data_IF_415315973804
#
_entry.id   IF_415315973804
#
_cell.length_a   1.000
_cell.length_b   1.000
_cell.length_c   1.000
_cell.angle_alpha   90.00
_cell.angle_beta   90.00
_cell.angle_gamma   90.00
#
_symmetry.space_group_name_H-M   'P 1'
#
loop_
_entity.id
_entity.type
_entity.pdbx_description
1 polymer ?
#
# COMPACT_ATOMS: atom_id res chain seq x y z
N UNK A 1 -4.10 -8.07 -3.58
CA UNK A 1 -5.09 -6.44 -4.05
C UNK A 1 -5.27 -7.08 -5.55
N UNK A 2 -6.21 -7.06 -6.24
CA UNK A 2 -6.32 -7.62 -7.38
C UNK A 2 -7.43 -6.21 -7.71
N UNK A 3 -7.11 -5.42 -9.08
CA UNK A 3 -7.25 -4.27 -9.89
C UNK A 3 -7.96 -4.99 -11.43
N UNK A 4 -8.78 -4.48 -11.55
CA UNK A 4 -9.60 -4.89 -13.01
C UNK A 4 -9.61 -3.82 -13.26
N UNK A 5 -9.50 -3.52 -15.19
CA UNK A 5 -9.58 -2.70 -16.20
C UNK A 5 -9.78 -3.27 -17.32
N UNK A 6 -11.17 -2.97 -18.22
CA UNK A 6 -11.35 -3.20 -19.53
C UNK A 6 -10.14 -3.75 -20.65
N UNK A 7 -9.21 -3.61 -20.19
CA UNK A 7 -8.00 -3.87 -20.97
C UNK A 7 -7.04 -5.02 -20.21
N UNK A 8 -7.57 -5.57 -19.32
CA UNK A 8 -6.48 -6.57 -18.34
C UNK A 8 -6.66 -6.23 -16.52
N UNK A 9 -6.00 -7.04 -16.13
CA UNK A 9 -5.68 -7.12 -14.80
C UNK A 9 -4.39 -6.69 -14.39
N UNK A 10 -4.34 -6.14 -13.13
CA UNK A 10 -3.21 -5.71 -11.98
C UNK A 10 -3.04 -6.52 -10.84
N UNK A 11 -3.01 -7.45 -10.20
CA UNK A 11 -2.58 -8.53 -9.17
C UNK A 11 -1.12 -7.78 -8.34
N UNK A 12 -1.45 -6.93 -6.87
CA UNK A 12 -0.24 -7.01 -5.98
C UNK A 12 0.03 -7.42 -4.63
N UNK A 13 0.88 -8.79 -5.02
CA UNK A 13 1.01 -9.74 -3.86
C UNK A 13 1.69 -8.87 -2.72
N UNK A 14 1.34 -9.05 -1.54
CA UNK A 14 2.57 -9.12 -0.41
C UNK A 14 2.62 -10.31 0.24
N UNK A 15 3.56 -10.82 0.46
CA UNK A 15 3.88 -12.08 0.81
C UNK A 15 4.15 -11.83 2.80
N UNK A 16 3.82 -12.75 3.49
CA UNK A 16 3.88 -13.01 4.39
C UNK A 16 5.34 -12.17 4.99
N UNK A 17 4.89 -11.18 6.39
CA UNK A 17 6.04 -10.21 6.81
C UNK A 17 7.16 -10.81 7.40
N UNK A 18 7.04 -12.27 7.73
CA UNK A 18 7.68 -13.14 8.47
C UNK A 18 8.72 -13.74 7.83
N UNK A 19 8.81 -14.00 6.20
CA UNK A 19 9.53 -14.80 5.83
C UNK A 19 10.38 -13.79 4.99
N UNK A 20 11.93 -14.05 5.55
CA UNK A 20 12.83 -13.15 5.05
C UNK A 20 13.06 -13.56 3.32
N UNK A 21 13.12 -12.09 2.71
CA UNK A 21 13.71 -12.17 1.14
C UNK A 21 12.57 -12.30 0.32
N UNK A 22 11.06 -12.84 1.06
CA UNK A 22 9.82 -13.03 0.32
C UNK A 22 9.63 -12.10 -0.64
N UNK A 23 9.61 -12.50 -1.99
CA UNK A 23 9.34 -11.36 -2.92
C UNK A 23 7.86 -10.40 -2.74
N UNK A 24 7.97 -9.61 -3.03
CA UNK A 24 6.34 -8.82 -3.38
C UNK A 24 5.92 -8.54 -5.10
N UNK A 25 4.98 -9.57 -5.52
CA UNK A 25 4.44 -9.95 -6.57
C UNK A 25 3.97 -8.81 -7.44
N UNK A 26 3.92 -8.41 -8.83
CA UNK A 26 2.77 -8.00 -9.25
C UNK A 26 2.65 -8.33 -10.32
N UNK A 27 1.52 -9.22 -10.56
CA UNK A 27 1.16 -9.89 -11.76
C UNK A 27 0.38 -9.29 -12.85
N UNK A 28 0.48 -8.75 -14.04
CA UNK A 28 -0.26 -7.77 -15.23
C UNK A 28 -0.70 -9.02 -16.06
N UNK A 29 -1.89 -8.98 -16.33
CA UNK A 29 -2.44 -9.65 -17.48
C UNK A 29 -3.33 -8.95 -18.45
N UNK A 30 -2.98 -8.67 -19.42
CA UNK A 30 -3.67 -8.16 -20.93
C UNK A 30 -4.01 -9.06 -21.60
N UNK A 31 -4.72 -7.79 -22.61
CA UNK A 31 -5.59 -9.05 -23.48
C UNK A 31 -4.26 -8.87 -24.89
N UNK A 32 -4.33 -10.03 -25.39
CA UNK A 32 -3.31 -10.12 -26.66
C UNK A 32 -4.02 -11.14 -27.61
N UNK A 33 -4.66 -10.00 -29.12
CA UNK A 33 -5.22 -10.45 -29.85
C UNK A 33 -6.39 -11.37 -29.39
N UNK A 34 -6.61 -12.44 -29.79
CA UNK A 34 -7.37 -13.48 -29.48
C UNK A 34 -7.41 -14.37 -28.51
N UNK A 35 -6.00 -13.87 -27.58
CA UNK A 35 -5.94 -14.38 -26.01
C UNK A 35 -5.32 -13.22 -25.15
N UNK A 36 -4.87 -14.02 -24.05
CA UNK A 36 -3.94 -12.99 -22.89
C UNK A 36 -2.86 -13.21 -22.86
N UNK A 37 -2.09 -12.14 -22.45
CA UNK A 37 -0.35 -12.51 -22.10
C UNK A 37 -0.18 -11.91 -20.74
N UNK A 38 0.31 -12.62 -19.61
CA UNK A 38 0.46 -12.57 -18.55
C UNK A 38 2.15 -12.06 -18.25
N UNK A 39 2.55 -11.40 -17.75
CA UNK A 39 4.23 -10.74 -16.70
C UNK A 39 4.16 -11.04 -15.03
N UNK A 40 4.95 -11.78 -14.82
CA UNK A 40 4.98 -11.22 -13.26
C UNK A 40 6.34 -10.91 -13.35
N UNK A 41 6.24 -9.56 -12.28
CA UNK A 41 7.70 -9.29 -11.72
C UNK A 41 7.88 -9.45 -10.21
N UNK A 42 8.62 -9.45 -9.43
CA UNK A 42 9.22 -10.24 -8.29
C UNK A 42 9.94 -9.16 -8.24
N UNK A 43 9.92 -7.92 -6.91
CA UNK A 43 10.47 -7.38 -5.82
C UNK A 43 10.88 -7.57 -4.82
N UNK A 44 12.27 -8.25 -4.70
CA UNK A 44 12.51 -8.52 -3.07
C UNK A 44 12.67 -7.29 -2.46
N UNK A 45 13.20 -6.35 -2.72
CA UNK A 45 13.74 -5.16 -1.95
C UNK A 45 13.53 -4.65 -0.65
N UNK A 46 13.70 -5.34 0.32
CA UNK A 46 13.46 -4.62 1.65
C UNK A 46 12.89 -3.47 1.89
N UNK A 47 11.61 -2.74 1.92
CA UNK A 47 11.21 -1.74 2.07
C UNK A 47 11.77 -0.79 3.43
N UNK A 48 11.89 -1.65 4.84
CA UNK A 48 12.35 -1.37 5.89
C UNK A 48 13.86 -0.54 5.48
N UNK A 49 14.90 -0.74 4.65
CA UNK A 49 16.28 -0.95 4.85
C UNK A 49 16.30 0.39 3.77
N UNK A 50 15.13 0.66 2.90
CA UNK A 50 15.05 1.90 1.91
C UNK A 50 14.39 2.93 2.80
N UNK A 51 13.56 2.34 3.38
CA UNK A 51 12.66 3.80 4.72
C UNK A 51 14.14 4.05 5.51
N UNK A 52 14.75 3.41 6.19
CA UNK A 52 15.91 3.60 7.00
C UNK A 52 17.10 4.44 6.21
N UNK A 53 17.13 4.21 4.75
CA UNK A 53 18.02 5.19 4.31
C UNK A 53 18.12 6.36 3.85
N UNK A 54 16.13 6.52 3.88
CA UNK A 54 15.78 7.88 3.88
C UNK A 54 15.61 8.45 4.40
N UNK A 55 15.17 7.91 6.04
CA UNK A 55 15.33 8.68 7.23
C UNK A 55 16.51 9.31 7.48
N UNK A 56 18.20 8.60 7.55
CA UNK A 56 19.31 8.93 7.65
C UNK A 56 19.71 9.99 6.73
N UNK A 57 18.90 10.05 5.56
CA UNK A 57 19.21 11.31 4.64
C UNK A 57 18.80 12.55 5.16
N UNK A 58 17.34 11.85 5.41
CA UNK A 58 16.46 13.20 6.24
C UNK A 58 17.44 13.74 7.20
N UNK A 59 17.60 12.67 8.75
CA UNK A 59 18.74 13.32 9.80
C UNK A 59 19.48 13.66 9.60
N UNK A 60 20.54 13.56 8.53
CA UNK A 60 22.16 14.36 8.28
C UNK A 60 21.97 15.30 7.53
N UNK A 61 21.21 14.73 6.28
CA UNK A 61 21.70 16.17 5.27
C UNK A 61 20.14 16.22 5.16
N UNK A 62 19.26 16.91 6.29
CA UNK A 62 17.96 17.31 5.76
C UNK A 62 17.44 17.18 4.60
N UNK A 63 17.52 16.82 3.70
CA UNK A 63 16.60 15.68 2.83
C UNK A 63 15.66 15.51 2.59
N UNK A 64 14.11 16.33 1.62
CA UNK A 64 13.08 15.87 2.55
C UNK A 64 12.77 14.37 2.27
N UNK A 65 12.21 13.34 3.11
CA UNK A 65 11.32 12.27 2.72
C UNK A 65 10.23 12.11 1.90
N UNK A 66 10.14 10.93 0.77
CA UNK A 66 9.73 10.71 -0.08
C UNK A 66 7.78 11.25 0.59
N UNK A 67 8.06 10.95 1.99
CA UNK A 67 6.24 10.95 2.89
C UNK A 67 6.58 12.06 3.85
N UNK A 68 6.62 13.05 3.81
CA UNK A 68 6.73 13.45 5.13
C UNK A 68 4.97 13.55 5.71
N UNK A 69 5.25 14.83 6.59
CA UNK A 69 4.39 15.00 8.08
C UNK A 69 2.69 15.12 7.64
N UNK A 70 2.37 16.14 6.34
CA UNK A 70 1.40 16.21 5.39
C UNK A 70 0.46 14.91 4.74
N UNK A 71 1.32 14.06 4.00
CA UNK A 71 1.10 12.90 3.51
C UNK A 71 1.01 12.14 4.89
N UNK A 72 1.73 11.76 5.89
CA UNK A 72 0.97 10.89 7.08
C UNK A 72 -0.14 11.51 7.75
N UNK A 73 -0.15 12.44 7.84
CA UNK A 73 -1.72 12.96 8.40
C UNK A 73 -3.13 12.74 7.56
N UNK A 74 -2.82 12.83 6.47
CA UNK A 74 -3.78 12.87 5.15
C UNK A 74 -4.17 11.28 5.41
N UNK A 75 -3.15 10.04 5.84
CA UNK A 75 -3.23 8.43 5.66
C UNK A 75 -3.99 8.59 6.93
N UNK A 76 -3.93 9.07 8.00
CA UNK A 76 -4.45 8.82 9.46
C UNK A 76 -5.82 9.11 9.20
N UNK A 77 -5.96 9.99 8.59
CA UNK A 77 -7.70 10.56 8.66
C UNK A 77 -8.39 9.84 7.59
N UNK A 78 -7.88 9.21 6.56
CA UNK A 78 -8.39 7.92 5.43
C UNK A 78 -8.71 7.11 6.26
N UNK A 79 -7.85 6.34 7.13
CA UNK A 79 -7.61 5.20 7.84
C UNK A 79 -8.66 5.55 8.88
N UNK A 80 -9.20 6.56 9.58
CA UNK A 80 -10.16 6.53 10.72
C UNK A 80 -11.02 7.13 10.11
N UNK A 81 -11.44 7.34 8.44
CA UNK A 81 -12.43 7.66 8.04
C UNK A 81 -13.48 6.04 7.45
N UNK A 82 -12.67 4.80 7.24
CA UNK A 82 -12.59 3.85 6.78
C UNK A 82 -13.06 2.76 7.88
N UNK A 83 -12.48 3.19 9.30
CA UNK A 83 -12.66 3.04 10.14
C UNK A 83 -14.18 3.20 11.09
N UNK A 84 -14.47 4.60 10.73
CA UNK A 84 -15.96 5.08 10.82
C UNK A 84 -17.50 4.17 10.52
N UNK A 85 -16.56 4.29 8.99
CA UNK A 85 -17.67 3.46 8.07
C UNK A 85 -17.89 1.86 8.12
N UNK A 86 -16.62 1.48 8.45
CA UNK A 86 -16.80 -0.31 9.07
C UNK A 86 -17.60 -0.53 10.29
N UNK A 87 -17.74 0.31 11.34
CA UNK A 87 -18.28 0.53 12.35
C UNK A 87 -19.76 0.92 12.57
N UNK A 88 -19.89 2.09 11.65
CA UNK A 88 -21.42 2.44 11.33
C UNK A 88 -22.17 0.91 11.00
N UNK A 89 -21.55 0.09 10.11
CA UNK A 89 -21.96 -1.05 9.09
C UNK A 89 -22.04 -2.19 10.15
N UNK A 90 -21.56 -1.94 11.29
CA UNK A 90 -21.69 -3.29 12.16
C UNK A 90 -21.86 -3.01 13.40
N UNK A 91 -23.32 -1.66 13.73
CA UNK A 91 -23.44 -1.02 14.87
C UNK A 91 -22.96 -0.88 15.65
N UNK A 92 -21.26 -0.11 15.75
CA UNK A 92 -20.53 -0.72 16.86
C UNK A 92 -20.27 1.13 17.19
N UNK A 93 -20.30 1.70 18.31
CA UNK A 93 -19.80 2.53 18.46
C UNK A 93 -18.26 3.21 19.02
N UNK A 94 -17.97 3.96 18.28
CA UNK A 94 -16.80 4.46 17.89
C UNK A 94 -16.47 5.54 19.24
N UNK A 95 -14.91 5.90 19.56
CA UNK A 95 -14.30 7.10 20.49
C UNK A 95 -12.98 7.66 19.89
N UNK A 96 -12.70 8.55 20.18
CA UNK A 96 -11.46 9.26 19.78
C UNK A 96 -11.88 9.55 18.56
N UNK A 97 -10.42 9.98 17.46
CA UNK A 97 -10.40 10.76 16.54
C UNK A 97 -10.67 9.84 15.34
N UNK A 98 -11.44 8.51 15.54
CA UNK A 98 -12.61 8.00 14.70
C UNK A 98 -13.81 7.88 14.92
N UNK A 99 -14.04 8.56 16.00
CA UNK A 99 -16.13 8.76 15.91
C UNK A 99 -16.06 10.00 15.35
N UNK A 100 -15.39 10.24 15.06
CA UNK A 100 -16.23 11.98 14.08
C UNK A 100 -16.43 11.21 12.60
N UNK A 101 -17.55 11.62 12.01
CA UNK A 101 -17.93 11.66 10.88
C UNK A 101 -17.49 12.14 9.81
#
# INVERSE_FOLDING_TARGET
>A
MTVHHTRGSAELEFTVPYLLNAPTQLRLTEKAGDGASTQTIRDVTEPFELELAAFHEMAANQVRPPTGIDEGEADIRVAQSIAAALAKSLNITLDGEASAP
#
